data_IF_038643733941
#
_entry.id   IF_038643733941
#
_cell.length_a   1.000
_cell.length_b   1.000
_cell.length_c   1.000
_cell.angle_alpha   90.00
_cell.angle_beta   90.00
_cell.angle_gamma   90.00
#
_symmetry.space_group_name_H-M   'P 1'
#
loop_
_entity.id
_entity.type
_entity.pdbx_description
1 polymer ?
#
# COMPACT_ATOMS: atom_id res chain seq x y z
N UNK A 1 9.50 -22.99 17.44
CA UNK A 1 10.02 -22.91 18.72
C UNK A 1 11.10 -22.00 19.18
N UNK A 2 12.32 -22.15 18.60
CA UNK A 2 13.36 -21.27 19.04
C UNK A 2 12.92 -19.45 19.18
N UNK A 3 12.04 -19.61 17.71
CA UNK A 3 11.88 -18.35 17.06
C UNK A 3 11.06 -17.48 18.12
N UNK A 4 10.00 -18.59 18.67
CA UNK A 4 8.54 -18.08 19.23
C UNK A 4 8.88 -17.82 20.40
N UNK A 5 10.13 -18.57 21.39
CA UNK A 5 10.85 -18.24 22.96
C UNK A 5 12.05 -16.93 22.68
N UNK A 6 12.06 -16.25 22.21
CA UNK A 6 13.14 -15.11 21.49
C UNK A 6 11.62 -14.15 21.46
N UNK A 7 10.62 -14.24 21.04
CA UNK A 7 9.52 -13.32 20.77
C UNK A 7 8.78 -13.11 21.84
N UNK A 8 8.97 -14.36 23.06
CA UNK A 8 8.13 -14.33 24.08
C UNK A 8 6.85 -14.36 23.82
N UNK A 9 6.21 -15.61 22.62
CA UNK A 9 4.88 -15.67 22.05
C UNK A 9 4.71 -16.99 22.09
N UNK A 10 3.68 -17.31 21.75
CA UNK A 10 3.41 -18.37 21.57
C UNK A 10 3.66 -19.12 20.12
N UNK A 11 4.41 -20.63 19.94
CA UNK A 11 4.32 -21.05 18.46
C UNK A 11 3.24 -20.73 16.93
N UNK A 12 2.22 -21.33 17.75
CA UNK A 12 1.08 -20.66 16.39
C UNK A 12 0.64 -19.54 15.95
N UNK A 13 1.08 -18.51 17.00
CA UNK A 13 1.00 -17.08 16.58
C UNK A 13 2.59 -16.64 15.93
N UNK A 14 3.73 -17.01 16.25
CA UNK A 14 4.79 -17.11 15.40
C UNK A 14 4.76 -17.20 14.30
N UNK A 15 4.08 -18.68 13.99
CA UNK A 15 3.94 -19.06 12.22
C UNK A 15 3.31 -17.68 11.78
N UNK A 16 1.95 -17.24 12.31
CA UNK A 16 1.33 -16.69 11.28
C UNK A 16 1.70 -15.13 11.04
N UNK A 17 3.03 -14.51 12.19
CA UNK A 17 3.54 -13.33 12.29
C UNK A 17 4.32 -13.76 11.35
N UNK A 18 5.44 -14.88 10.82
CA UNK A 18 6.20 -14.62 10.16
C UNK A 18 6.09 -15.16 8.70
N UNK A 19 4.81 -15.31 8.55
CA UNK A 19 4.26 -15.42 7.11
C UNK A 19 3.94 -14.57 6.45
N UNK A 20 4.81 -14.93 5.52
CA UNK A 20 4.41 -13.60 4.35
C UNK A 20 5.79 -13.11 3.56
N UNK A 21 5.90 -12.41 2.79
CA UNK A 21 7.26 -12.02 1.82
C UNK A 21 7.78 -10.43 2.26
N UNK A 22 7.21 -9.77 2.83
CA UNK A 22 7.51 -8.35 3.80
C UNK A 22 7.61 -8.25 5.08
N UNK A 23 8.57 -6.88 5.26
CA UNK A 23 9.09 -6.51 6.23
C UNK A 23 8.05 -6.51 7.03
N UNK A 24 7.95 -7.07 8.58
CA UNK A 24 6.46 -6.76 9.56
C UNK A 24 7.36 -6.37 10.99
N UNK A 25 6.26 -5.72 11.39
CA UNK A 25 6.58 -5.63 13.22
C UNK A 25 5.99 -6.55 13.80
N UNK A 26 6.79 -7.28 14.27
CA UNK A 26 6.31 -8.80 15.19
C UNK A 26 6.82 -8.89 16.65
N UNK A 27 7.20 -7.55 17.18
CA UNK A 27 6.72 -7.28 18.58
C UNK A 27 7.26 -5.58 18.42
N UNK A 28 7.11 -5.59 19.93
CA UNK A 28 7.38 -4.00 20.48
C UNK A 28 8.16 -3.84 21.73
N UNK A 29 8.75 -3.11 22.07
CA UNK A 29 9.84 -3.59 23.46
C UNK A 29 10.15 -1.86 24.01
N UNK A 30 9.50 -1.79 24.91
CA UNK A 30 9.84 -0.46 25.91
C UNK A 30 11.51 0.30 26.10
N UNK A 31 12.04 -0.77 26.25
CA UNK A 31 13.34 -1.11 26.11
C UNK A 31 14.32 -1.30 24.94
N UNK A 32 14.85 -0.17 24.59
CA UNK A 32 15.84 -0.99 23.47
C UNK A 32 17.29 -1.88 23.30
N UNK A 33 17.33 -2.11 24.58
CA UNK A 33 18.23 -2.84 24.86
C UNK A 33 17.68 -4.32 24.61
N UNK A 34 16.13 -4.64 25.02
CA UNK A 34 15.65 -5.89 24.97
C UNK A 34 15.41 -6.16 23.47
N UNK A 35 15.07 -4.56 22.74
CA UNK A 35 14.32 -5.09 21.23
C UNK A 35 16.43 -5.47 20.54
N UNK A 36 16.77 -5.28 20.93
CA UNK A 36 18.44 -5.77 20.13
C UNK A 36 18.92 -6.88 20.99
N UNK A 37 18.75 -7.21 22.11
CA UNK A 37 18.80 -8.92 22.25
C UNK A 37 17.92 -9.65 21.96
N UNK A 38 16.67 -9.19 21.00
CA UNK A 38 15.86 -9.90 20.32
C UNK A 38 16.03 -10.34 19.11
N UNK A 39 16.46 -9.30 18.16
CA UNK A 39 16.94 -8.67 17.20
C UNK A 39 18.47 -9.82 17.05
N UNK A 40 19.34 -9.98 17.74
CA UNK A 40 20.68 -10.87 17.95
C UNK A 40 19.95 -12.15 17.70
N UNK A 41 19.05 -12.91 18.65
CA UNK A 41 18.24 -14.07 18.88
C UNK A 41 17.69 -14.29 17.47
N UNK A 42 17.24 -13.05 16.64
CA UNK A 42 16.55 -13.72 15.34
C UNK A 42 17.50 -14.11 14.25
N UNK A 43 18.79 -13.69 14.48
CA UNK A 43 19.69 -12.79 13.48
C UNK A 43 20.50 -14.59 13.63
N UNK A 44 20.62 -15.25 15.22
CA UNK A 44 21.72 -15.93 15.26
C UNK A 44 20.20 -17.17 14.61
N UNK A 45 19.08 -17.58 14.62
CA UNK A 45 18.38 -18.20 13.99
C UNK A 45 17.89 -18.44 12.35
N UNK A 46 19.21 -17.25 11.75
CA UNK A 46 19.13 -17.23 10.59
C UNK A 46 18.08 -16.44 9.66
N UNK A 47 17.16 -15.53 10.67
CA UNK A 47 16.41 -14.33 10.36
C UNK A 47 17.07 -13.25 10.12
N UNK A 48 16.52 -11.97 8.67
CA UNK A 48 16.85 -11.03 8.90
C UNK A 48 15.97 -10.05 9.99
N UNK A 49 16.13 -9.33 10.86
CA UNK A 49 16.18 -8.88 11.94
C UNK A 49 16.46 -7.16 12.06
N UNK A 50 15.32 -6.28 12.24
CA UNK A 50 16.07 -5.41 12.48
C UNK A 50 15.53 -4.76 13.74
N UNK A 51 16.23 -3.64 15.02
CA UNK A 51 15.11 -2.99 15.65
C UNK A 51 15.29 -1.47 14.94
N UNK A 52 13.85 -0.74 15.24
CA UNK A 52 12.99 0.39 14.73
C UNK A 52 12.77 1.29 15.69
N UNK A 53 13.30 2.54 16.03
CA UNK A 53 12.18 3.46 17.02
C UNK A 53 11.24 3.82 16.13
N UNK A 54 10.68 4.29 17.58
CA UNK A 54 8.94 4.82 16.64
C UNK A 54 8.91 5.70 16.18
N UNK A 55 9.92 6.86 16.30
CA UNK A 55 10.21 8.01 15.64
C UNK A 55 10.45 7.63 14.30
N UNK A 56 11.63 6.91 14.17
CA UNK A 56 12.00 6.32 12.61
C UNK A 56 10.69 5.79 11.87
N UNK A 57 10.00 4.69 12.85
CA UNK A 57 8.97 4.35 11.54
C UNK A 57 7.85 5.25 11.41
N UNK A 58 7.41 6.24 12.41
CA UNK A 58 6.56 7.48 12.34
C UNK A 58 7.42 8.56 11.89
N UNK A 59 7.98 8.76 11.01
CA UNK A 59 8.96 9.96 10.50
C UNK A 59 8.08 10.36 9.56
N UNK A 60 7.17 11.02 9.15
CA UNK A 60 6.80 11.79 8.36
C UNK A 60 7.84 12.23 6.84
N UNK A 61 8.15 11.58 6.38
CA UNK A 61 9.16 11.48 5.36
C UNK A 61 7.78 12.39 4.30
N UNK A 62 8.45 13.86 3.96
CA UNK A 62 7.92 14.62 3.16
C UNK A 62 7.67 13.89 1.84
N UNK A 63 6.48 13.76 1.53
CA UNK A 63 5.75 13.78 0.00
C UNK A 63 5.52 14.64 -0.69
N UNK A 64 5.79 14.01 -2.25
CA UNK A 64 5.27 14.81 -3.55
C UNK A 64 4.74 14.36 -3.88
N UNK A 65 3.34 14.65 -3.84
CA UNK A 65 2.25 13.65 -4.78
C UNK A 65 1.85 14.13 -5.68
N UNK A 66 2.47 13.39 -6.89
CA UNK A 66 2.49 13.45 -8.48
C UNK A 66 1.06 14.11 -9.10
N UNK A 67 1.26 14.88 -9.88
CA UNK A 67 -0.25 15.06 -10.84
C UNK A 67 0.41 14.95 -12.48
N UNK A 68 1.59 15.26 -12.62
CA UNK A 68 1.98 15.47 -13.94
C UNK A 68 3.63 14.70 -14.09
N UNK A 69 4.31 14.20 -14.76
CA UNK A 69 5.73 14.13 -15.04
C UNK A 69 5.64 14.42 -16.18
N UNK A 70 7.56 14.42 -16.37
CA UNK A 70 8.12 14.43 -17.71
C UNK A 70 9.74 13.55 -17.40
N UNK A 71 9.36 12.39 -18.56
CA UNK A 71 10.68 11.42 -18.43
C UNK A 71 11.68 12.12 -19.42
N UNK A 72 13.05 12.52 -18.92
CA UNK A 72 13.77 13.10 -19.82
C UNK A 72 14.92 12.30 -19.38
N UNK A 73 16.11 12.41 -20.54
CA UNK A 73 17.35 10.71 -20.88
C UNK A 73 17.67 10.35 -19.37
N UNK A 74 18.10 11.43 -18.89
CA UNK A 74 18.66 11.38 -17.11
C UNK A 74 17.95 11.60 -16.05
N UNK A 75 17.03 12.36 -15.79
CA UNK A 75 16.26 13.04 -14.83
C UNK A 75 14.70 12.71 -15.30
N UNK A 76 13.80 12.83 -14.16
CA UNK A 76 12.47 12.62 -14.01
C UNK A 76 11.88 14.42 -13.49
N UNK A 77 11.11 14.64 -14.21
CA UNK A 77 10.38 16.12 -13.36
C UNK A 77 8.69 15.88 -12.79
N UNK A 78 8.82 15.61 -11.35
CA UNK A 78 7.69 15.61 -11.19
C UNK A 78 6.57 17.27 -11.12
N UNK A 79 5.21 16.90 -11.45
CA UNK A 79 4.95 18.17 -11.02
C UNK A 79 3.30 17.67 -9.69
N UNK A 80 3.39 18.53 -8.61
CA UNK A 80 2.06 18.25 -8.09
C UNK A 80 0.72 19.46 -8.59
N UNK A 81 0.28 19.09 -7.60
CA UNK A 81 -1.57 20.07 -7.99
C UNK A 81 -1.26 21.43 -7.93
N UNK A 82 0.08 22.04 -7.31
CA UNK A 82 0.49 23.66 -6.68
C UNK A 82 0.78 23.55 -7.90
N UNK A 83 1.74 22.75 -9.05
CA UNK A 83 2.52 23.46 -9.98
C UNK A 83 4.05 23.58 -9.59
N UNK A 84 4.20 23.07 -8.14
CA UNK A 84 5.79 23.08 -7.80
C UNK A 84 6.15 21.67 -8.89
N UNK A 85 7.32 21.81 -9.08
CA UNK A 85 8.26 20.80 -9.64
C UNK A 85 9.73 20.83 -8.44
N UNK A 86 9.75 19.02 -8.59
CA UNK A 86 10.66 18.30 -8.58
C UNK A 86 11.33 17.42 -9.21
N UNK A 87 12.75 17.61 -9.51
CA UNK A 87 13.60 17.58 -10.48
C UNK A 87 14.40 16.37 -9.68
N UNK A 88 14.73 14.87 -9.86
CA UNK A 88 15.59 13.97 -9.20
C UNK A 88 16.12 13.22 -10.55
N UNK A 89 17.68 13.42 -10.58
CA UNK A 89 18.38 12.35 -11.31
C UNK A 89 17.94 10.92 -11.89
N UNK A 90 17.62 10.43 -12.23
CA UNK A 90 17.83 8.84 -12.46
C UNK A 90 18.39 7.39 -11.87
N UNK A 91 19.29 8.38 -11.77
CA UNK A 91 20.63 7.86 -11.21
C UNK A 91 20.59 7.78 -9.58
N UNK A 92 19.62 8.71 -9.41
CA UNK A 92 19.62 9.29 -7.55
C UNK A 92 18.09 8.19 -7.40
N UNK A 93 18.02 8.05 -7.88
CA UNK A 93 16.74 6.85 -7.44
C UNK A 93 17.37 5.44 -6.71
N UNK A 94 17.16 5.09 -5.80
CA UNK A 94 17.70 4.03 -4.98
C UNK A 94 16.84 3.05 -5.01
N UNK A 95 15.09 3.01 -4.84
CA UNK A 95 14.08 2.66 -4.95
C UNK A 95 13.18 2.85 -5.02
N UNK A 96 12.65 1.46 -6.03
CA UNK A 96 10.68 1.80 -6.36
C UNK A 96 10.00 0.79 -6.17
N UNK A 97 8.88 1.53 -5.20
CA UNK A 97 7.89 0.25 -4.78
C UNK A 97 6.47 0.42 -5.37
N UNK A 98 6.64 -0.80 -5.83
CA UNK A 98 5.23 -0.49 -6.52
C UNK A 98 4.33 -1.39 -6.03
N UNK A 99 2.79 -1.09 -5.37
CA UNK A 99 2.04 -1.25 -4.94
C UNK A 99 0.54 -1.07 -5.06
N UNK A 100 -0.95 -1.68 -4.29
CA UNK A 100 -1.90 -1.42 -4.75
C UNK A 100 -2.80 -1.24 -3.32
N UNK A 101 -3.25 -0.10 -3.03
CA UNK A 101 -3.97 0.51 -1.81
C UNK A 101 -5.64 -0.71 -2.28
N UNK A 102 -5.77 -1.21 -1.34
CA UNK A 102 -7.23 -2.05 -1.10
C UNK A 102 -8.25 -0.73 -0.20
N UNK A 103 -9.77 0.10 -0.80
CA UNK A 103 -10.44 0.73 0.33
C UNK A 103 -11.48 0.04 -0.27
N UNK A 104 -11.66 -0.75 1.03
CA UNK A 104 -13.38 -1.65 1.64
C UNK A 104 -14.42 -0.31 1.74
N UNK A 105 -15.30 0.00 0.97
CA UNK A 105 -16.85 0.59 1.39
C UNK A 105 -17.86 -0.03 1.61
N UNK A 106 -18.04 -0.35 2.61
CA UNK A 106 -19.41 -1.11 3.09
C UNK A 106 -20.62 -0.01 2.88
N UNK A 107 -21.31 -0.03 2.22
CA UNK A 107 -22.63 0.64 1.78
C UNK A 107 -23.92 -0.27 2.40
N UNK A 108 -23.85 0.51 3.28
CA UNK A 108 -25.77 -0.20 4.35
C UNK A 108 -26.72 0.56 3.23
N UNK A 109 -28.12 0.32 2.33
CA UNK A 109 -28.54 1.04 1.77
C UNK A 109 -30.35 0.11 2.04
N UNK A 110 -30.92 0.31 1.49
CA UNK A 110 -32.56 0.18 2.12
C UNK A 110 -33.23 -0.09 0.29
N UNK A 111 -33.47 -1.44 -0.14
CA UNK A 111 -34.14 -1.54 -1.42
C UNK A 111 -35.71 -1.47 -0.78
N UNK A 112 -36.25 -0.56 -1.37
CA UNK A 112 -37.51 -1.46 -1.50
C UNK A 112 -38.03 -2.33 -2.21
N UNK A 113 -38.89 -3.43 -1.66
CA UNK A 113 -39.53 -4.06 -2.32
C UNK A 113 -41.10 -4.10 -2.28
N UNK A 114 -41.67 -4.52 -3.14
CA UNK A 114 -43.02 -5.07 -3.23
C UNK A 114 -43.54 -6.34 -3.07
N UNK A 115 -43.80 -6.64 -1.56
CA UNK A 115 -44.35 -8.01 -1.36
C UNK A 115 -46.01 -8.07 -1.32
N UNK A 116 -46.22 -9.47 -1.86
CA UNK A 116 -47.73 -9.41 -1.67
C UNK A 116 -48.31 -9.92 -0.24
N UNK A 117 -48.89 -8.80 -0.03
CA UNK A 117 -49.64 -9.05 1.47
C UNK A 117 -51.15 -10.27 1.69
N UNK A 118 -50.64 -11.37 1.51
CA UNK A 118 -51.85 -12.70 1.41
C UNK A 118 -53.11 -12.58 2.58
N UNK A 119 -52.57 -11.76 3.67
CA UNK A 119 -53.45 -11.88 4.41
C UNK A 119 -54.59 -10.70 3.95
N UNK A 120 -54.07 -9.90 3.53
CA UNK A 120 -54.53 -8.36 3.88
C UNK A 120 -55.47 -8.88 1.95
N UNK A 121 -54.93 -9.48 0.89
CA UNK A 121 -55.69 -9.86 -0.37
C UNK A 121 -56.87 -10.82 -0.05
N UNK A 122 -57.05 -11.43 1.38
CA UNK A 122 -57.78 -12.76 1.64
C UNK A 122 -59.08 -11.51 2.09
N UNK A 123 -58.90 -10.75 3.04
CA UNK A 123 -59.36 -9.45 3.62
C UNK A 123 -60.59 -8.72 2.40
N UNK A 124 -59.79 -8.16 1.68
CA UNK A 124 -60.34 -7.65 -0.04
C UNK A 124 -61.08 -8.44 -0.59
N UNK A 125 -61.18 -10.24 -0.81
CA UNK A 125 -61.90 -10.74 -1.42
C UNK A 125 -61.04 -10.85 -2.52
N UNK A 126 -60.06 -11.04 -2.27
CA UNK A 126 -59.01 -11.80 -3.16
C UNK A 126 -58.54 -10.79 -4.03
N UNK A 127 -58.64 -9.27 -3.90
CA UNK A 127 -57.68 -8.13 -4.23
C UNK A 127 -56.30 -8.64 -4.41
N UNK A 128 -55.40 -8.19 -5.23
CA UNK A 128 -53.84 -8.24 -4.67
C UNK A 128 -53.82 -7.26 -4.20
N UNK A 129 -53.13 -6.94 -3.20
CA UNK A 129 -52.67 -6.13 -1.86
C UNK A 129 -51.26 -6.14 -1.91
N UNK A 130 -50.70 -4.86 -1.28
CA UNK A 130 -49.34 -5.00 -1.94
C UNK A 130 -48.13 -4.21 -0.52
N UNK A 131 -47.35 -4.84 0.24
CA UNK A 131 -46.90 -4.05 1.36
C UNK A 131 -45.47 -3.94 0.38
N UNK A 132 -45.07 -2.45 0.99
CA UNK A 132 -43.74 -2.11 0.64
C UNK A 132 -42.73 -2.54 2.01
N UNK A 133 -42.12 -2.67 1.84
CA UNK A 133 -40.91 -3.67 2.76
C UNK A 133 -39.50 -3.32 2.74
N UNK A 134 -39.08 -2.52 3.29
CA UNK A 134 -37.49 -2.19 3.30
C UNK A 134 -36.41 -3.01 3.85
N UNK A 135 -36.24 -3.81 2.65
CA UNK A 135 -35.14 -4.65 2.67
C UNK A 135 -33.94 -4.29 2.98
N UNK A 136 -32.83 -4.75 4.07
CA UNK A 136 -31.70 -3.55 4.18
C UNK A 136 -30.75 -4.31 3.11
N UNK A 137 -30.22 -3.38 2.33
CA UNK A 137 -28.69 -4.29 1.34
C UNK A 137 -27.22 -3.65 1.93
N UNK A 138 -26.86 -4.48 2.18
CA UNK A 138 -25.32 -4.42 2.66
C UNK A 138 -24.76 -4.27 0.79
N UNK A 139 -23.79 -3.73 0.20
CA UNK A 139 -22.95 -3.59 -0.42
C UNK A 139 -21.66 -3.45 -0.44
N UNK A 140 -21.22 -4.07 -0.64
CA UNK A 140 -19.63 -3.88 -0.42
C UNK A 140 -18.77 -3.37 -1.61
N UNK A 141 -18.23 -2.47 -1.98
CA UNK A 141 -17.12 -2.35 -3.29
C UNK A 141 -15.67 -2.33 -2.46
N UNK A 142 -14.98 -3.18 -3.39
CA UNK A 142 -13.64 -3.43 -3.20
C UNK A 142 -13.20 -2.27 -4.11
N UNK A 143 -12.67 -1.07 -3.65
CA UNK A 143 -11.68 -0.30 -5.03
C UNK A 143 -10.11 -0.70 -4.61
N UNK A 144 -9.74 -0.62 -6.06
CA UNK A 144 -8.24 -1.04 -6.11
C UNK A 144 -7.38 0.48 -6.76
N UNK A 145 -6.34 0.74 -5.88
CA UNK A 145 -5.61 2.39 -6.73
C UNK A 145 -4.10 1.72 -6.66
N UNK A 146 -3.67 1.54 -7.75
CA UNK A 146 -2.12 1.14 -8.07
C UNK A 146 -1.41 2.44 -7.64
N UNK A 147 -0.16 2.38 -7.20
CA UNK A 147 0.33 3.40 -6.95
C UNK A 147 1.86 3.06 -6.74
N UNK A 148 2.97 3.97 -7.36
CA UNK A 148 4.66 3.74 -7.12
C UNK A 148 4.85 4.96 -6.33
N UNK A 149 5.86 4.71 -5.41
CA UNK A 149 6.71 5.39 -4.52
C UNK A 149 7.76 5.48 -4.96
N UNK A 150 8.71 5.85 -5.38
CA UNK A 150 10.11 6.31 -5.51
C UNK A 150 11.08 6.91 -4.34
N UNK A 151 12.19 6.69 -4.12
CA UNK A 151 12.60 6.57 -3.04
C UNK A 151 14.11 6.93 -3.65
N UNK A 152 14.95 7.91 -2.64
CA UNK A 152 16.29 8.98 -3.21
C UNK A 152 17.41 8.37 -2.63
N UNK A 153 18.32 8.61 -3.01
CA UNK A 153 19.75 7.64 -2.42
C UNK A 153 20.15 8.62 -1.11
N UNK A 154 20.13 9.90 -1.31
CA UNK A 154 19.90 10.46 -0.27
C UNK A 154 19.37 10.86 1.04
N UNK A 155 19.72 10.59 2.38
CA UNK A 155 19.16 10.54 3.67
C UNK A 155 18.01 12.05 3.40
N UNK A 156 16.99 11.46 3.77
CA UNK A 156 16.17 12.75 4.24
C UNK A 156 15.30 13.63 2.86
N UNK A 157 15.85 12.75 1.78
CA UNK A 157 15.60 12.79 0.41
C UNK A 157 13.87 13.08 0.38
N UNK A 158 13.14 13.89 0.08
CA UNK A 158 11.93 13.80 -0.89
C UNK A 158 11.19 12.66 -1.58
N UNK A 159 10.46 11.58 -0.71
CA UNK A 159 9.73 10.50 -1.61
C UNK A 159 8.76 11.27 -2.83
N UNK A 160 8.81 10.77 -3.46
CA UNK A 160 7.80 10.73 -4.36
C UNK A 160 6.43 9.80 -4.78
N UNK A 161 5.56 10.26 -5.01
CA UNK A 161 4.48 9.19 -4.59
C UNK A 161 3.33 9.74 -6.11
N UNK A 162 3.44 8.59 -7.19
CA UNK A 162 2.77 8.65 -8.24
C UNK A 162 1.58 7.29 -8.35
N UNK A 163 0.09 7.88 -8.03
CA UNK A 163 -0.82 6.95 -8.36
C UNK A 163 -1.91 7.52 -9.47
N UNK A 164 -2.31 6.09 -9.72
CA UNK A 164 -3.43 6.06 -11.41
C UNK A 164 -4.26 7.25 -11.05
N UNK A 165 -5.03 7.46 -9.61
CA UNK A 165 -6.01 8.48 -9.77
C UNK A 165 -5.25 9.98 -9.58
N UNK A 166 -4.38 9.69 -8.97
CA UNK A 166 -3.57 11.35 -8.90
C UNK A 166 -3.02 12.16 -10.35
N UNK A 167 -2.57 11.20 -11.00
CA UNK A 167 -1.92 11.38 -12.86
C UNK A 167 -3.03 12.04 -12.93
N UNK A 168 -3.43 13.26 -14.02
CA UNK A 168 -4.14 13.84 -14.45
C UNK A 168 -3.73 13.71 -16.43
N UNK A 169 -2.59 13.25 -16.54
CA UNK A 169 -1.78 13.17 -18.03
C UNK A 169 -0.71 12.08 -18.20
N UNK A 170 -1.22 11.59 -18.88
CA UNK A 170 0.26 10.31 -19.35
C UNK A 170 0.99 10.80 -20.87
N UNK A 171 0.99 12.29 -21.14
CA UNK A 171 1.10 13.18 -22.31
C UNK A 171 2.67 12.30 -22.33
N UNK A 172 3.44 12.18 -21.31
CA UNK A 172 4.87 11.61 -21.78
C UNK A 172 5.10 10.33 -21.95
N UNK A 173 3.78 9.60 -22.45
CA UNK A 173 4.05 8.21 -22.80
C UNK A 173 4.23 8.60 -24.35
N UNK A 174 3.49 9.46 -24.85
CA UNK A 174 3.76 9.79 -26.43
C UNK A 174 3.07 9.28 -27.11
N UNK A 175 3.25 8.42 -28.61
CA UNK A 175 2.78 7.55 -29.13
C UNK A 175 2.35 6.18 -28.68
N UNK A 176 2.95 5.86 -27.44
CA UNK A 176 2.36 4.83 -26.33
C UNK A 176 1.41 4.89 -25.65
N UNK A 177 0.81 6.20 -25.37
CA UNK A 177 -0.25 6.35 -24.76
C UNK A 177 -1.39 5.19 -25.17
N UNK A 178 -1.87 4.76 -24.30
CA UNK A 178 -3.61 4.14 -24.57
C UNK A 178 -4.66 4.46 -23.80
N UNK A 179 -5.58 3.84 -24.68
CA UNK A 179 -6.66 4.17 -24.59
C UNK A 179 -7.44 4.30 -22.43
N UNK A 180 -6.45 3.08 -21.72
CA UNK A 180 -7.15 2.83 -20.32
C UNK A 180 -5.82 3.31 -19.46
N UNK A 181 -6.55 4.11 -18.48
CA UNK A 181 -5.30 4.93 -17.65
C UNK A 181 -4.90 3.61 -16.79
N UNK A 182 -5.07 2.55 -16.88
CA UNK A 182 -4.39 1.34 -16.09
C UNK A 182 -3.39 0.89 -16.81
N UNK A 183 -3.48 0.62 -18.23
CA UNK A 183 -2.55 0.28 -19.23
C UNK A 183 -1.40 1.59 -18.87
N UNK A 184 -1.87 2.79 -19.26
CA UNK A 184 -0.74 3.83 -19.08
C UNK A 184 -0.50 3.89 -17.84
N UNK A 185 -0.76 3.45 -16.47
CA UNK A 185 0.01 3.37 -15.00
C UNK A 185 1.00 2.17 -15.57
N UNK A 186 0.68 1.03 -15.92
CA UNK A 186 1.66 -0.09 -16.20
C UNK A 186 2.56 0.35 -16.75
N UNK A 187 2.12 0.92 -18.30
CA UNK A 187 3.42 1.92 -19.05
C UNK A 187 4.55 2.56 -18.46
N UNK A 188 4.14 3.62 -17.24
CA UNK A 188 4.79 4.49 -16.58
C UNK A 188 5.44 3.62 -15.51
N UNK A 189 5.22 2.43 -15.27
CA UNK A 189 6.01 1.79 -14.34
C UNK A 189 7.42 1.42 -14.92
N UNK A 190 6.99 0.83 -16.00
CA UNK A 190 7.93 0.17 -17.28
C UNK A 190 8.78 1.30 -17.30
N UNK A 191 8.66 2.53 -17.76
CA UNK A 191 9.38 4.05 -18.50
C UNK A 191 10.41 3.72 -17.42
N UNK A 192 10.12 3.67 -15.76
CA UNK A 192 10.42 4.53 -14.93
C UNK A 192 11.27 3.57 -14.54
N UNK A 193 11.48 2.09 -13.94
CA UNK A 193 12.33 1.29 -14.26
C UNK A 193 13.18 0.88 -15.64
N UNK A 194 13.06 1.46 -16.41
CA UNK A 194 14.15 1.45 -17.69
C UNK A 194 14.61 2.41 -17.75
N UNK A 195 13.99 3.55 -17.06
CA UNK A 195 14.94 5.03 -17.03
C UNK A 195 15.53 4.94 -15.80
N UNK A 196 15.27 4.08 -14.48
CA UNK A 196 15.81 3.77 -13.13
C UNK A 196 16.50 2.76 -13.00
N UNK A 197 17.79 2.29 -14.01
CA UNK A 197 18.53 0.81 -14.26
C UNK A 197 18.88 0.06 -12.57
N UNK A 198 19.77 0.97 -11.92
CA UNK A 198 20.33 1.35 -10.91
C UNK A 198 19.54 0.78 -9.47
N UNK A 199 18.34 1.58 -9.61
CA UNK A 199 17.59 1.62 -8.28
C UNK A 199 16.74 -0.01 -8.29
N UNK A 200 16.63 -0.18 -6.58
CA UNK A 200 15.98 -1.80 -6.23
C UNK A 200 14.40 -1.59 -7.04
N UNK A 201 13.97 -1.95 -7.86
CA UNK A 201 12.18 -2.63 -7.91
C UNK A 201 11.64 -3.64 -7.08
N UNK A 202 10.66 -3.17 -6.19
CA UNK A 202 10.11 -3.86 -5.35
C UNK A 202 8.71 -4.03 -5.44
N UNK A 203 7.99 -5.09 -6.32
CA UNK A 203 6.07 -4.89 -6.02
C UNK A 203 5.63 -6.07 -5.35
N UNK A 204 6.31 -6.42 -4.75
CA UNK A 204 5.53 -7.24 -3.60
C UNK A 204 4.23 -6.90 -2.58
N UNK A 205 4.19 -5.53 -2.34
CA UNK A 205 2.96 -4.67 -1.91
C UNK A 205 2.16 -4.91 -3.10
N UNK A 206 1.86 -5.55 -4.85
CA UNK A 206 0.90 -5.71 -5.91
C UNK A 206 -0.04 -6.73 -5.38
N UNK A 207 0.38 -7.34 -4.55
CA UNK A 207 -0.43 -8.74 -3.45
C UNK A 207 -1.54 -8.25 -2.07
N UNK A 208 -2.19 -8.14 -2.18
CA UNK A 208 -3.67 -7.96 -1.31
C UNK A 208 -2.62 -8.62 -0.30
N UNK A 209 -2.64 -9.87 -0.02
CA UNK A 209 -1.93 -11.07 0.90
C UNK A 209 -0.30 -10.25 1.48
N UNK A 210 0.05 -9.54 0.70
CA UNK A 210 1.33 -9.30 1.30
C UNK A 210 1.45 -7.93 2.43
N UNK A 211 0.54 -7.00 2.03
CA UNK A 211 0.24 -6.12 2.98
C UNK A 211 -0.14 -6.34 4.03
N UNK A 212 0.17 -5.53 5.49
CA UNK A 212 -0.34 -5.72 6.81
C UNK A 212 -1.14 -4.65 7.25
N UNK A 213 -2.04 -4.96 7.71
CA UNK A 213 -3.24 -4.21 8.16
C UNK A 213 -2.76 -3.98 9.58
N UNK A 214 -1.99 -2.48 10.04
CA UNK A 214 -2.03 -2.06 11.68
C UNK A 214 -3.11 -1.49 11.95
N UNK A 215 -3.47 -0.31 11.35
CA UNK A 215 -4.32 0.48 11.81
C UNK A 215 -5.99 0.25 11.56
N UNK A 216 -6.42 -0.49 10.07
CA UNK A 216 -7.06 -0.77 9.78
C UNK A 216 -7.34 0.59 8.84
N UNK A 217 -6.54 1.52 8.60
CA UNK A 217 -7.08 2.41 7.62
C UNK A 217 -5.86 2.78 6.19
N UNK A 218 -6.34 1.75 5.41
CA UNK A 218 -5.50 1.50 4.16
C UNK A 218 -4.25 2.41 3.94
N UNK A 219 -4.15 3.53 3.51
CA UNK A 219 -3.68 4.65 3.47
C UNK A 219 -2.58 4.81 4.19
N UNK A 220 -2.38 4.66 5.87
CA UNK A 220 -1.76 4.68 6.93
C UNK A 220 -0.80 3.18 7.25
N UNK A 221 -1.62 2.39 6.72
CA UNK A 221 -1.40 1.04 6.51
C UNK A 221 -0.59 0.93 5.44
N UNK A 222 -0.70 1.67 3.99
CA UNK A 222 0.25 1.10 3.25
C UNK A 222 1.64 2.45 3.36
N UNK A 223 1.48 3.42 3.79
CA UNK A 223 2.62 4.40 4.08
C UNK A 223 3.49 3.58 4.90
N UNK A 224 3.19 2.93 6.12
CA UNK A 224 4.14 2.08 7.17
C UNK A 224 4.20 0.63 7.08
N UNK A 225 3.61 -0.09 5.85
CA UNK A 225 4.38 -1.20 4.69
C UNK A 225 5.32 -0.34 3.89
N UNK A 226 5.16 0.84 2.88
CA UNK A 226 6.37 1.07 2.55
C UNK A 226 7.55 1.45 2.85
N UNK A 227 7.33 2.20 4.44
CA UNK A 227 8.46 2.70 5.00
C UNK A 227 9.27 1.61 5.76
N UNK A 228 8.77 0.43 5.98
CA UNK A 228 9.54 -1.16 6.62
C UNK A 228 9.84 -1.71 5.18
N UNK A 229 9.62 -1.77 4.29
CA UNK A 229 10.44 -2.00 3.23
C UNK A 229 11.67 -1.25 2.50
N UNK A 230 11.72 0.03 2.90
CA UNK A 230 12.65 1.02 2.67
C UNK A 230 13.48 1.23 3.59
N UNK A 231 13.06 0.62 4.54
CA UNK A 231 14.41 0.40 6.00
C UNK A 231 14.65 -0.73 5.84
N UNK A 232 14.25 -1.85 5.38
CA UNK A 232 14.67 -3.07 4.90
C UNK A 232 16.31 -2.87 3.97
N UNK A 233 15.38 -2.32 2.66
CA UNK A 233 16.63 -2.50 1.69
C UNK A 233 17.63 -1.29 1.89
N UNK A 234 17.35 -0.41 2.95
CA UNK A 234 18.53 0.26 3.11
C UNK A 234 19.44 -0.11 3.84
N UNK A 235 18.78 -1.33 5.49
CA UNK A 235 19.90 -2.07 5.82
C UNK A 235 20.63 -3.35 5.02
N UNK A 236 20.01 -4.06 3.92
CA UNK A 236 20.67 -4.66 2.96
C UNK A 236 21.67 -3.89 1.79
N UNK A 237 20.94 -2.62 2.21
CA UNK A 237 22.51 -2.30 1.34
C UNK A 237 23.68 -1.44 2.12
N UNK A 238 23.51 -1.76 3.14
CA UNK A 238 24.50 -1.57 4.25
C UNK A 238 25.63 -2.61 4.55
N UNK A 239 25.02 -3.74 4.22
CA UNK A 239 25.39 -5.40 4.87
C UNK A 239 24.89 -5.79 6.46
N UNK A 240 24.39 -4.68 6.73
CA UNK A 240 23.74 -5.35 8.16
C UNK A 240 22.71 -6.46 8.27
#
# INVERSE_FOLDING_TARGET
MKVAAVLKREPSDTRLLLAGKIPKIIAHYDDNAAAESAVEGLKSLGLTAMAIGDEELHQSVPGFETRNLELMPREIIFRDGAGHEKRIGADDIFLIIEGIIHTRTETSGTRQSRKLNIAGTLLMGGLPVFSKVNEPTTGQTVNTEPFIRLYPKAPGGIIVEISRSNLTSYTFLGTGKQGSSYVNFENTVLKLRELCPAAVFDNRLMKVSAAVEYSGRANEDNALNCQLMYLFHLMVARGE
#
